data_IF_672990928058
#
_entry.id   IF_672990928058
#
_cell.length_a   1.000
_cell.length_b   1.000
_cell.length_c   1.000
_cell.angle_alpha   90.00
_cell.angle_beta   90.00
_cell.angle_gamma   90.00
#
_symmetry.space_group_name_H-M   'P 1'
#
loop_
_entity.id
_entity.type
_entity.pdbx_description
1 polymer ?
#
# COMPACT_ATOMS: atom_id res chain seq x y z
N UNK A 1 -6.43 7.28 -0.15
CA UNK A 1 -5.10 6.51 -0.24
C UNK A 1 -4.27 7.30 -0.90
N UNK A 2 -4.05 7.59 -1.63
CA UNK A 2 -2.92 8.43 -2.27
C UNK A 2 -2.52 9.76 -1.36
N UNK A 3 -3.37 10.37 -0.61
CA UNK A 3 -3.22 11.71 0.30
C UNK A 3 -2.34 10.64 1.30
N UNK A 4 -2.79 9.66 1.84
CA UNK A 4 -2.44 8.85 3.06
C UNK A 4 -0.94 8.61 2.56
N UNK A 5 -0.28 8.34 1.48
CA UNK A 5 0.72 7.51 0.99
C UNK A 5 1.76 9.12 1.21
N UNK A 6 1.56 9.91 0.66
CA UNK A 6 2.01 11.43 0.58
C UNK A 6 2.37 11.72 2.54
N UNK A 7 1.25 11.99 3.03
CA UNK A 7 1.27 12.44 4.31
C UNK A 7 2.07 11.40 4.96
N UNK A 8 2.39 10.19 4.84
CA UNK A 8 3.22 9.10 5.59
C UNK A 8 4.71 9.37 5.21
N UNK A 9 4.97 9.58 4.03
CA UNK A 9 6.06 10.09 3.11
C UNK A 9 6.95 11.15 3.65
N UNK A 10 5.92 12.39 3.98
CA UNK A 10 6.16 13.29 4.52
C UNK A 10 6.61 12.97 6.05
N UNK A 11 6.25 12.45 6.84
CA UNK A 11 6.33 11.93 8.61
C UNK A 11 7.34 11.24 8.80
N UNK A 12 7.95 10.32 7.80
CA UNK A 12 9.14 9.72 8.00
C UNK A 12 8.42 8.20 9.20
N UNK A 13 7.45 7.89 8.40
CA UNK A 13 7.18 6.52 8.60
C UNK A 13 7.71 5.26 7.93
N UNK A 14 7.99 4.15 8.61
CA UNK A 14 8.71 3.16 8.06
C UNK A 14 7.92 2.45 7.44
N UNK A 15 6.74 2.11 7.51
CA UNK A 15 5.75 1.23 7.15
C UNK A 15 4.40 2.26 7.39
N UNK A 16 3.50 1.62 6.41
CA UNK A 16 2.21 1.69 5.88
C UNK A 16 1.26 0.80 5.64
N UNK A 17 0.18 0.08 6.92
CA UNK A 17 -0.91 -1.28 6.77
C UNK A 17 -1.84 -0.56 6.01
N UNK A 18 -1.89 -1.35 5.03
CA UNK A 18 -3.61 -1.04 3.86
C UNK A 18 -4.24 -2.11 3.93
N UNK A 19 -5.40 -2.17 4.74
CA UNK A 19 -6.48 -3.01 4.98
C UNK A 19 -7.49 -2.90 4.14
N UNK A 20 -7.88 -3.49 2.74
CA UNK A 20 -8.67 -3.40 1.97
C UNK A 20 -10.05 -4.39 2.48
N UNK A 21 -9.59 -5.20 3.13
CA UNK A 21 -10.45 -6.28 3.57
C UNK A 21 -10.83 -7.85 2.34
N UNK A 22 -11.27 -8.81 3.01
CA UNK A 22 -10.83 -10.17 2.21
C UNK A 22 -11.97 -9.90 1.22
N UNK A 23 -13.70 -9.68 1.11
CA UNK A 23 -14.08 -9.63 0.08
C UNK A 23 -14.25 -10.48 -1.32
N UNK A 24 -14.19 -9.58 -2.55
CA UNK A 24 -13.98 -10.70 -4.08
C UNK A 24 -12.60 -10.00 -4.08
N UNK A 25 -11.85 -9.53 -3.39
CA UNK A 25 -10.70 -9.34 -4.03
C UNK A 25 -10.46 -7.94 -4.98
N UNK A 26 -11.58 -7.76 -5.19
CA UNK A 26 -11.35 -6.21 -6.36
C UNK A 26 -10.54 -4.70 -5.82
N UNK A 27 -11.51 -4.81 -4.15
CA UNK A 27 -10.42 -3.79 -4.02
C UNK A 27 -9.10 -4.02 -3.46
N UNK A 28 -8.79 -5.01 -3.12
CA UNK A 28 -7.49 -5.56 -2.99
C UNK A 28 -6.47 -4.79 -4.90
N UNK A 29 -6.83 -5.22 -5.56
CA UNK A 29 -6.24 -5.36 -6.83
C UNK A 29 -6.03 -3.95 -7.67
N UNK A 30 -7.33 -2.90 -7.04
CA UNK A 30 -7.53 -1.60 -7.27
C UNK A 30 -6.30 -0.97 -6.12
N UNK A 31 -5.96 -1.41 -5.21
CA UNK A 31 -5.11 -0.85 -4.22
C UNK A 31 -3.53 -1.11 -4.79
N UNK A 32 -3.66 -2.51 -5.15
CA UNK A 32 -2.15 -3.49 -6.19
C UNK A 32 -1.49 -1.72 -7.25
N UNK A 33 -2.95 -1.54 -8.23
CA UNK A 33 -3.00 -0.89 -9.11
C UNK A 33 -2.68 0.49 -9.07
N UNK A 34 -2.83 1.25 -8.02
CA UNK A 34 -2.67 2.58 -7.26
C UNK A 34 -1.43 2.87 -7.26
N UNK A 35 -0.68 1.30 -6.33
CA UNK A 35 0.46 1.44 -5.79
C UNK A 35 1.64 1.04 -7.23
N UNK A 36 1.64 0.71 -8.29
CA UNK A 36 1.98 0.58 -9.49
C UNK A 36 2.18 2.03 -10.17
N UNK A 37 1.54 2.66 -9.40
CA UNK A 37 1.72 3.97 -10.39
C UNK A 37 3.09 4.43 -10.32
N UNK A 38 3.73 5.10 -11.33
CA UNK A 38 4.79 5.69 -11.24
C UNK A 38 5.46 6.19 -10.16
N UNK A 39 4.77 7.22 -10.15
CA UNK A 39 4.24 8.65 -9.53
C UNK A 39 4.65 8.43 -8.00
N UNK A 40 3.94 6.82 -7.72
CA UNK A 40 3.60 6.84 -5.92
C UNK A 40 4.35 5.11 -6.25
N UNK A 41 5.45 4.85 -6.85
CA UNK A 41 6.36 4.05 -6.54
C UNK A 41 7.79 4.70 -6.36
N UNK A 42 7.96 6.09 -6.23
CA UNK A 42 9.00 6.68 -5.98
C UNK A 42 8.53 7.08 -4.29
N UNK A 43 7.22 7.00 -3.97
CA UNK A 43 7.44 6.79 -2.27
C UNK A 43 7.61 5.77 -1.33
N UNK A 44 7.73 4.96 -1.72
CA UNK A 44 8.21 3.58 -1.03
C UNK A 44 9.21 2.46 -2.07
N UNK A 45 9.93 1.91 -0.92
CA UNK A 45 10.91 0.80 -1.22
C UNK A 45 10.04 -0.75 -1.47
N UNK A 46 9.24 -1.05 -0.78
CA UNK A 46 8.87 -2.40 -1.57
C UNK A 46 6.95 -2.81 -1.08
N UNK A 47 6.37 -3.03 -1.46
CA UNK A 47 5.18 -3.67 -1.31
C UNK A 47 5.42 -5.44 -0.25
N UNK A 48 4.72 -5.70 0.25
CA UNK A 48 4.45 -7.29 0.82
C UNK A 48 3.09 -7.21 0.92
N UNK A 49 2.46 -8.68 0.48
CA UNK A 49 1.13 -9.09 0.52
C UNK A 49 1.54 -10.21 1.98
N UNK A 50 0.79 -10.18 3.05
CA UNK A 50 0.23 -11.17 3.33
C UNK A 50 -0.03 -12.42 3.21
N UNK A 51 0.31 -13.51 3.03
CA UNK A 51 -0.13 -14.87 3.10
C UNK A 51 -1.47 -15.50 3.82
N UNK A 52 -0.94 -15.12 5.63
CA UNK A 52 -2.40 -15.39 6.04
C UNK A 52 -3.24 -14.55 5.98
N UNK A 53 -3.31 -13.11 5.61
CA UNK A 53 -3.90 -12.66 5.60
C UNK A 53 -4.09 -11.28 4.47
N UNK A 54 -5.14 -12.15 3.56
CA UNK A 54 -4.80 -11.91 1.84
C UNK A 54 -5.78 -10.42 1.98
N UNK A 55 -5.99 -9.96 2.98
CA UNK A 55 -6.58 -8.63 3.12
C UNK A 55 -5.80 -7.33 3.68
N UNK A 56 -4.78 -7.63 3.74
CA UNK A 56 -3.17 -6.83 4.43
C UNK A 56 -2.27 -6.43 3.34
N UNK A 57 -2.24 -5.70 2.97
CA UNK A 57 -1.04 -5.26 2.03
C UNK A 57 -0.07 -4.02 2.60
N UNK A 58 1.15 -4.55 3.15
CA UNK A 58 2.26 -3.73 3.68
C UNK A 58 2.90 -2.81 2.84
N UNK A 59 3.26 -1.78 3.32
CA UNK A 59 4.04 -0.67 2.04
C UNK A 59 5.32 0.00 2.99
N UNK A 60 6.20 -0.52 2.50
CA UNK A 60 7.48 -0.19 3.21
C UNK A 60 7.78 1.26 1.98
N UNK A 61 8.15 2.29 3.13
CA UNK A 61 8.64 3.75 2.52
C UNK A 61 9.86 3.91 2.89
N UNK A 62 10.44 4.95 2.33
CA UNK A 62 11.68 5.37 1.99
C UNK A 62 12.21 6.57 3.03
#
# INVERSE_FOLDING_TARGET
MRQTLFKAAATGVDVVQIIPGKGTGRLRQRVLAVLSQKHIKKLYARVETDPSNPGRILVHLR
#
